data_IF_329429927355
#
_entry.id   IF_329429927355
#
_cell.length_a   1.000
_cell.length_b   1.000
_cell.length_c   1.000
_cell.angle_alpha   90.00
_cell.angle_beta   90.00
_cell.angle_gamma   90.00
#
_symmetry.space_group_name_H-M   'P 1'
#
loop_
_entity.id
_entity.type
_entity.pdbx_description
1 polymer ?
#
# COMPACT_ATOMS: atom_id res chain seq x y z
N UNK A 1 -19.74 -15.04 3.21
CA UNK A 1 -18.31 -13.78 3.03
C UNK A 1 -17.51 -14.07 4.14
N UNK A 2 -16.26 -13.76 4.07
CA UNK A 2 -15.27 -13.89 4.76
C UNK A 2 -14.68 -12.85 4.87
N UNK A 3 -13.65 -12.42 6.08
CA UNK A 3 -12.94 -11.42 6.94
C UNK A 3 -11.29 -11.44 6.92
N UNK A 4 -10.90 -10.56 6.42
CA UNK A 4 -9.45 -10.39 6.25
C UNK A 4 -9.03 -8.82 7.05
N UNK A 5 -8.17 -8.85 8.11
CA UNK A 5 -7.66 -8.15 8.59
C UNK A 5 -5.94 -8.28 8.20
N UNK A 6 -5.82 -6.72 7.74
CA UNK A 6 -3.86 -6.69 7.55
C UNK A 6 -3.91 -5.17 7.86
N UNK A 7 -2.35 -5.36 8.81
CA UNK A 7 -1.67 -4.63 9.39
C UNK A 7 -0.47 -4.50 8.29
N UNK A 8 -0.14 -2.83 7.69
CA UNK A 8 0.96 -2.34 7.16
C UNK A 8 1.98 -1.33 7.55
N UNK A 9 3.29 -1.87 8.02
CA UNK A 9 3.67 -0.73 8.62
C UNK A 9 5.11 -0.14 7.65
N UNK A 10 4.91 0.87 6.96
CA UNK A 10 5.54 1.47 6.21
C UNK A 10 6.94 2.81 6.47
N UNK A 11 8.30 2.55 7.02
CA UNK A 11 8.84 3.62 7.49
C UNK A 11 10.37 3.45 6.36
N UNK A 12 10.65 4.54 5.80
CA UNK A 12 11.25 4.71 4.78
C UNK A 12 12.28 5.97 4.84
N UNK A 13 13.63 6.39 5.27
CA UNK A 13 14.47 7.66 4.98
C UNK A 13 15.33 7.77 3.93
N UNK A 14 15.17 8.60 3.01
CA UNK A 14 16.56 8.92 1.77
C UNK A 14 16.51 10.73 2.06
N UNK A 15 17.52 10.74 1.24
CA UNK A 15 18.02 11.92 0.84
C UNK A 15 18.59 12.44 0.05
N UNK A 16 18.63 13.31 -1.09
CA UNK A 16 18.59 13.53 -2.58
C UNK A 16 18.96 14.89 -2.26
N UNK A 17 19.64 15.55 -3.44
CA UNK A 17 19.88 16.35 -4.16
C UNK A 17 19.04 16.70 -5.14
N UNK A 18 18.52 17.78 -4.95
CA UNK A 18 16.93 18.08 -5.52
C UNK A 18 17.81 18.86 -7.15
N UNK A 19 17.21 19.03 -7.81
CA UNK A 19 17.47 19.13 -9.63
C UNK A 19 16.95 20.42 -10.14
N UNK A 20 15.77 20.72 -9.09
CA UNK A 20 14.98 22.19 -9.47
C UNK A 20 14.18 22.51 -8.28
N UNK A 21 13.77 23.32 -8.38
CA UNK A 21 12.85 24.12 -6.74
C UNK A 21 11.61 23.25 -6.84
N UNK A 22 10.89 22.42 -5.84
CA UNK A 22 9.89 22.58 -5.28
C UNK A 22 9.69 23.19 -4.61
N UNK A 23 8.28 22.84 -4.62
CA UNK A 23 6.79 23.31 -3.77
C UNK A 23 6.35 22.07 -2.82
N UNK A 24 6.61 22.04 -1.42
CA UNK A 24 5.94 21.09 -0.44
C UNK A 24 5.15 22.07 0.28
N UNK A 25 3.85 21.96 0.61
CA UNK A 25 3.10 22.22 1.82
C UNK A 25 3.14 23.93 2.07
N UNK A 26 3.51 24.41 1.33
CA UNK A 26 3.49 25.91 0.72
C UNK A 26 5.57 26.35 1.13
N UNK A 27 6.17 25.32 1.35
CA UNK A 27 7.47 25.96 1.29
C UNK A 27 8.12 25.58 0.40
N UNK A 28 9.27 26.04 -0.17
CA UNK A 28 9.81 25.92 -1.17
C UNK A 28 11.38 25.45 -1.09
N UNK A 29 11.74 24.46 -1.63
CA UNK A 29 13.21 23.60 -1.38
C UNK A 29 13.82 23.95 -2.90
N UNK A 30 14.99 24.89 -2.59
CA UNK A 30 15.94 25.17 -3.64
C UNK A 30 16.31 24.33 -4.32
N UNK A 31 16.68 24.18 -5.46
CA UNK A 31 17.95 23.68 -6.54
C UNK A 31 18.97 23.96 -5.82
N UNK A 32 19.53 22.33 -6.18
CA UNK A 32 21.21 21.75 -5.55
C UNK A 32 21.18 21.99 -4.27
N UNK A 33 20.15 21.90 -3.58
CA UNK A 33 20.04 21.76 -1.84
C UNK A 33 19.46 20.25 -1.55
N UNK A 34 20.50 19.83 -0.59
CA UNK A 34 20.18 18.25 -0.03
C UNK A 34 19.02 18.38 0.73
N UNK A 35 17.62 17.29 0.56
CA UNK A 35 16.56 17.21 1.22
C UNK A 35 16.55 15.92 1.60
N UNK A 36 16.42 15.88 2.88
CA UNK A 36 16.15 14.37 4.09
C UNK A 36 14.53 14.04 3.82
N UNK A 37 14.26 13.25 3.54
CA UNK A 37 12.58 13.07 3.45
C UNK A 37 12.76 11.22 4.47
N UNK A 38 11.62 11.96 5.62
CA UNK A 38 11.40 10.99 6.49
C UNK A 38 10.49 10.39 6.36
N UNK A 39 9.78 9.16 6.17
CA UNK A 39 8.62 8.49 5.70
C UNK A 39 8.09 7.98 6.69
N UNK A 40 6.60 7.75 7.70
CA UNK A 40 5.81 6.77 8.59
C UNK A 40 4.76 6.64 7.82
N UNK A 41 4.25 5.37 7.65
CA UNK A 41 2.93 5.16 7.13
C UNK A 41 2.44 3.84 7.92
N UNK A 42 1.35 4.06 8.47
CA UNK A 42 0.41 2.80 9.41
C UNK A 42 -0.50 2.70 8.37
N UNK A 43 -1.09 1.58 8.18
CA UNK A 43 -2.13 1.21 7.43
C UNK A 43 -2.97 -0.40 8.30
N UNK A 44 -4.22 0.18 8.31
CA UNK A 44 -5.25 -1.38 8.51
C UNK A 44 -5.89 -1.03 7.55
N UNK A 45 -6.34 -2.62 7.22
CA UNK A 45 -7.19 -2.84 5.84
C UNK A 45 -7.75 -3.77 6.45
N UNK A 46 -9.29 -3.66 6.75
CA UNK A 46 -10.25 -4.77 6.73
C UNK A 46 -11.04 -4.78 5.65
N UNK A 47 -11.06 -6.39 4.88
CA UNK A 47 -11.74 -6.69 3.67
C UNK A 47 -12.47 -7.70 4.08
N UNK A 48 -14.05 -7.15 3.62
CA UNK A 48 -14.86 -8.27 3.05
C UNK A 48 -14.91 -8.92 1.59
N UNK A 49 -14.96 -10.05 1.79
CA UNK A 49 -15.00 -10.73 0.36
C UNK A 49 -15.50 -12.06 0.55
N UNK A 50 -16.11 -12.16 -1.23
CA UNK A 50 -16.91 -13.84 -1.10
C UNK A 50 -16.09 -14.34 -2.47
N UNK A 51 -16.03 -15.77 -2.10
CA UNK A 51 -14.81 -16.11 -3.13
C UNK A 51 -15.97 -16.93 -4.23
N UNK A 52 -16.13 -16.64 -5.31
CA UNK A 52 -17.06 -17.04 -6.19
C UNK A 52 -16.62 -18.61 -7.35
N UNK A 53 -15.56 -18.61 -7.04
CA UNK A 53 -14.96 -19.72 -7.48
C UNK A 53 -13.85 -20.45 -6.12
N UNK A 54 -13.37 -21.19 -6.00
CA UNK A 54 -12.98 -21.69 -4.90
C UNK A 54 -12.20 -23.11 -5.05
N UNK A 55 -11.70 -23.55 -5.84
CA UNK A 55 -11.12 -25.03 -6.28
C UNK A 55 -9.68 -24.68 -6.01
N UNK A 56 -8.93 -25.48 -6.97
CA UNK A 56 -7.78 -25.08 -7.62
C UNK A 56 -6.96 -23.62 -7.77
N UNK A 57 -8.12 -23.10 -8.14
CA UNK A 57 -7.92 -21.90 -8.34
C UNK A 57 -9.20 -20.83 -7.62
N UNK A 58 -8.61 -20.16 -6.68
CA UNK A 58 -9.70 -19.26 -5.83
C UNK A 58 -9.61 -17.63 -6.43
N UNK A 59 -10.93 -17.51 -6.81
CA UNK A 59 -11.08 -15.83 -6.72
C UNK A 59 -11.61 -14.82 -6.08
N UNK A 60 -11.56 -14.08 -5.49
CA UNK A 60 -12.18 -12.59 -4.40
C UNK A 60 -12.39 -11.77 -5.03
N UNK A 61 -13.35 -11.22 -4.36
CA UNK A 61 -13.99 -10.25 -5.01
C UNK A 61 -14.67 -9.44 -3.70
N UNK A 62 -14.57 -8.36 -3.00
CA UNK A 62 -14.97 -7.68 -2.07
C UNK A 62 -14.59 -5.92 -1.94
N UNK A 63 -15.17 -5.73 -0.81
CA UNK A 63 -14.29 -4.28 -0.79
C UNK A 63 -13.65 -4.40 0.84
N UNK A 64 -12.93 -3.54 0.74
CA UNK A 64 -11.26 -3.55 1.95
C UNK A 64 -11.45 -1.68 2.33
N UNK A 65 -11.77 -1.61 3.51
CA UNK A 65 -11.82 -0.47 4.12
C UNK A 65 -10.30 -0.22 4.91
N UNK A 66 -9.72 0.63 4.17
CA UNK A 66 -8.44 1.12 4.64
C UNK A 66 -8.24 2.20 5.50
N UNK A 67 -7.65 2.14 6.95
CA UNK A 67 -7.34 3.25 7.46
C UNK A 67 -5.96 3.31 7.21
N UNK A 68 -4.97 4.70 7.25
CA UNK A 68 -3.82 5.23 6.85
C UNK A 68 -3.82 6.24 8.30
N UNK A 69 -2.35 6.07 8.62
CA UNK A 69 -2.06 7.39 9.69
C UNK A 69 -0.81 7.50 9.14
N UNK A 70 -0.06 8.22 9.03
CA UNK A 70 1.20 8.44 8.21
C UNK A 70 1.53 9.78 8.89
N UNK A 71 3.09 10.23 9.08
CA UNK A 71 3.68 11.66 8.94
C UNK A 71 4.49 11.50 7.83
N UNK A 72 4.88 12.62 6.90
CA UNK A 72 5.65 12.85 5.89
C UNK A 72 6.58 14.00 6.51
N UNK A 73 7.84 13.81 6.37
CA UNK A 73 8.63 15.01 7.09
C UNK A 73 10.05 14.93 5.66
N UNK A 74 10.30 16.67 5.57
CA UNK A 74 11.31 17.02 4.39
C UNK A 74 11.93 17.92 5.46
N UNK A 75 13.12 17.51 5.46
CA UNK A 75 13.99 18.42 5.57
C UNK A 75 14.79 19.21 5.03
N UNK A 76 14.99 20.50 4.43
CA UNK A 76 16.03 21.30 3.69
C UNK A 76 16.71 21.65 4.99
N UNK A 77 17.96 22.71 4.15
CA UNK A 77 19.13 23.42 5.40
C UNK A 77 18.02 24.53 6.11
N UNK A 78 17.36 25.41 5.46
CA UNK A 78 16.60 26.69 5.50
C UNK A 78 15.02 26.03 6.15
N UNK A 79 14.83 25.18 5.35
CA UNK A 79 13.04 24.95 5.41
C UNK A 79 12.59 23.49 6.26
N UNK A 80 12.16 23.41 6.60
CA UNK A 80 11.54 22.16 7.22
C UNK A 80 9.81 22.45 7.13
N UNK A 81 9.05 20.95 6.63
CA UNK A 81 7.89 20.96 6.68
C UNK A 81 7.47 19.55 6.51
N UNK A 82 6.34 19.41 7.49
CA UNK A 82 5.69 18.21 8.12
C UNK A 82 4.33 18.25 7.32
N UNK A 83 3.81 17.13 7.02
CA UNK A 83 2.69 16.51 6.85
C UNK A 83 1.78 14.96 7.08
N UNK A 84 1.05 15.29 7.89
CA UNK A 84 0.30 13.91 8.45
C UNK A 84 -0.69 13.76 7.82
N UNK A 85 -1.06 12.46 7.82
CA UNK A 85 -2.52 11.55 7.09
C UNK A 85 -2.93 10.91 7.78
N UNK A 86 -4.21 11.44 7.86
CA UNK A 86 -5.19 10.30 8.49
C UNK A 86 -6.30 10.28 8.41
N UNK A 87 -6.73 9.05 7.01
CA UNK A 87 -7.58 8.81 6.63
C UNK A 87 -7.92 7.44 6.64
N UNK A 88 -9.73 7.73 5.68
CA UNK A 88 -10.04 6.04 5.99
C UNK A 88 -11.04 6.20 4.69
N UNK A 89 -10.10 5.61 3.93
CA UNK A 89 -10.31 4.76 2.16
C UNK A 89 -11.34 3.86 1.87
N UNK A 90 -12.69 3.68 1.48
CA UNK A 90 -12.86 2.55 1.24
C UNK A 90 -12.50 2.14 -0.55
N UNK A 91 -12.17 1.10 -0.56
CA UNK A 91 -11.73 0.31 -1.98
C UNK A 91 -12.68 -1.04 -2.58
N UNK A 92 -12.40 -0.99 -3.64
CA UNK A 92 -12.60 -2.00 -4.64
C UNK A 92 -11.80 -3.26 -4.37
N UNK A 93 -12.36 -4.71 -3.97
CA UNK A 93 -10.77 -5.45 -4.00
C UNK A 93 -11.26 -6.30 -4.90
N UNK A 94 -10.08 -7.33 -5.34
CA UNK A 94 -9.97 -8.35 -6.10
C UNK A 94 -9.01 -9.14 -6.23
N UNK A 95 -9.04 -10.37 -6.00
CA UNK A 95 -7.50 -11.32 -5.56
C UNK A 95 -8.09 -12.59 -6.49
N UNK A 96 -6.97 -13.40 -6.70
CA UNK A 96 -6.54 -14.46 -7.40
C UNK A 96 -5.42 -15.35 -6.59
N UNK A 97 -6.07 -16.88 -6.66
CA UNK A 97 -4.69 -17.25 -6.18
C UNK A 97 -5.11 -18.62 -6.61
N UNK A 98 -3.54 -19.38 -6.73
CA UNK A 98 -3.92 -20.92 -7.50
C UNK A 98 -3.13 -21.21 -6.36
N UNK A 99 -3.40 -23.07 -6.35
CA UNK A 99 -2.74 -23.80 -5.31
C UNK A 99 -2.02 -24.56 -6.07
N UNK A 100 -0.86 -25.00 -5.81
CA UNK A 100 0.24 -25.75 -6.44
C UNK A 100 -0.52 -26.86 -5.63
N UNK A 101 -0.57 -28.09 -6.95
CA UNK A 101 -0.51 -29.37 -6.41
C UNK A 101 0.19 -30.03 -5.52
N UNK A 102 -0.01 -31.00 -4.37
CA UNK A 102 0.69 -31.95 -3.59
C UNK A 102 1.96 -30.83 -2.48
N UNK A 103 2.08 -29.79 -2.42
CA UNK A 103 3.19 -28.52 -1.75
C UNK A 103 2.80 -27.83 -0.91
N UNK A 104 1.29 -27.51 -0.48
CA UNK A 104 0.80 -26.37 0.27
C UNK A 104 1.01 -25.08 -0.20
N UNK A 105 2.29 -24.97 -1.34
CA UNK A 105 2.53 -24.13 -2.05
C UNK A 105 1.38 -23.38 -2.82
N UNK A 106 1.08 -21.74 -2.80
CA UNK A 106 0.09 -20.95 -3.52
C UNK A 106 0.78 -19.88 -4.36
N UNK A 107 0.57 -19.62 -5.70
CA UNK A 107 0.85 -18.02 -6.21
C UNK A 107 -0.46 -17.25 -6.12
N UNK A 108 -0.19 -16.45 -6.15
CA UNK A 108 -1.56 -15.24 -5.99
C UNK A 108 -1.00 -13.95 -6.36
N UNK A 109 -2.02 -12.76 -6.32
CA UNK A 109 -2.27 -11.24 -6.41
C UNK A 109 -3.70 -10.88 -6.18
N UNK A 110 -3.29 -9.28 -5.43
CA UNK A 110 -4.43 -8.58 -5.27
C UNK A 110 -4.63 -7.07 -5.87
N UNK A 111 -5.69 -6.92 -6.06
CA UNK A 111 -5.74 -5.39 -6.08
C UNK A 111 -6.78 -4.75 -5.38
N UNK A 112 -6.36 -3.78 -4.62
CA UNK A 112 -7.52 -3.05 -3.72
C UNK A 112 -7.72 -1.34 -5.04
N UNK A 113 -8.68 -0.97 -5.37
CA UNK A 113 -8.83 0.39 -6.21
C UNK A 113 -9.94 1.27 -5.65
N UNK A 114 -9.48 2.33 -5.63
CA UNK A 114 -10.26 3.61 -5.64
C UNK A 114 -10.72 4.28 -7.07
N UNK A 115 -11.50 5.17 -7.06
CA UNK A 115 -11.17 6.21 -8.04
C UNK A 115 -12.12 7.16 -7.53
N UNK A 116 -11.91 8.61 -7.38
CA UNK A 116 -13.14 9.10 -6.79
C UNK A 116 -12.26 10.93 -7.00
N UNK A 117 -13.50 11.76 -7.82
CA UNK A 117 -13.32 12.90 -7.70
C UNK A 117 -11.94 12.97 -8.58
N UNK A 118 -11.77 12.68 -9.87
CA UNK A 118 -10.29 12.93 -10.07
C UNK A 118 -9.25 12.34 -9.32
N UNK A 119 -9.43 12.15 -7.90
CA UNK A 119 -8.11 10.99 -8.01
C UNK A 119 -8.46 9.54 -7.48
N UNK A 120 -7.31 8.96 -7.54
CA UNK A 120 -6.95 7.45 -7.42
C UNK A 120 -6.28 6.97 -7.02
N UNK A 121 -6.77 5.82 -5.91
CA UNK A 121 -5.31 5.03 -5.31
C UNK A 121 -5.63 3.31 -5.51
N UNK A 122 -4.61 2.69 -5.71
CA UNK A 122 -4.40 1.77 -6.19
C UNK A 122 -3.11 1.04 -5.38
N UNK A 123 -3.61 -0.20 -4.77
CA UNK A 123 -2.75 -1.00 -4.64
C UNK A 123 -2.55 -1.91 -5.27
N UNK A 124 -1.55 -2.93 -5.27
CA UNK A 124 -1.62 -4.08 -5.83
C UNK A 124 -0.24 -5.10 -5.51
N UNK A 125 -0.60 -6.51 -5.25
CA UNK A 125 0.82 -6.96 -5.07
C UNK A 125 0.28 -8.59 -5.27
N UNK A 126 1.61 -9.14 -5.74
CA UNK A 126 2.03 -10.83 -5.93
C UNK A 126 2.48 -11.01 -4.87
N UNK A 127 2.20 -12.52 -4.76
CA UNK A 127 3.10 -13.29 -3.98
C UNK A 127 3.11 -14.77 -4.05
N UNK A 128 4.00 -15.68 -3.66
CA UNK A 128 4.24 -16.76 -3.52
C UNK A 128 4.07 -17.41 -1.88
N UNK A 129 3.27 -18.01 -1.81
CA UNK A 129 2.77 -18.90 -0.06
C UNK A 129 3.30 -19.88 -0.05
N UNK A 130 3.01 -20.45 1.22
CA UNK A 130 3.12 -21.57 1.75
C UNK A 130 2.28 -21.71 2.95
N UNK A 131 0.95 -22.71 2.91
CA UNK A 131 0.05 -23.24 4.16
C UNK A 131 0.34 -24.67 4.42
N UNK A 132 0.31 -24.02 5.90
CA UNK A 132 0.50 -25.84 6.53
C UNK A 132 -0.74 -26.36 6.86
N UNK A 133 -1.26 -27.16 7.18
CA UNK A 133 -2.45 -27.95 7.65
C UNK A 133 -2.90 -27.62 9.06
N UNK A 134 -1.75 -26.53 9.45
CA UNK A 134 -2.07 -26.66 11.47
C UNK A 134 -2.76 -24.55 11.29
N UNK A 135 -2.90 -24.36 9.87
CA UNK A 135 -3.66 -23.00 9.75
C UNK A 135 -2.33 -22.02 10.00
N UNK A 136 -0.88 -22.31 10.00
CA UNK A 136 -0.01 -21.48 9.68
C UNK A 136 0.47 -21.24 8.63
N UNK A 137 0.19 -19.93 8.27
CA UNK A 137 1.03 -19.90 6.57
C UNK A 137 2.17 -18.36 6.24
N UNK A 138 2.71 -18.71 5.85
CA UNK A 138 3.68 -17.97 5.31
C UNK A 138 3.85 -17.14 3.94
N UNK A 139 4.10 -16.14 3.65
CA UNK A 139 4.26 -15.40 2.23
C UNK A 139 5.17 -14.79 1.93
N UNK A 140 5.58 -14.57 0.72
CA UNK A 140 6.54 -13.47 0.43
C UNK A 140 5.68 -12.90 -0.76
N UNK A 141 6.12 -11.86 -0.93
CA UNK A 141 5.51 -10.85 -2.42
C UNK A 141 6.13 -9.21 -2.59
N UNK A 142 5.34 -9.07 -3.30
CA UNK A 142 5.96 -7.51 -4.02
C UNK A 142 4.42 -6.81 -4.03
N UNK A 143 4.68 -6.10 -3.39
CA UNK A 143 3.56 -4.79 -2.74
C UNK A 143 4.08 -3.47 -3.85
N UNK A 144 2.83 -3.13 -4.54
CA UNK A 144 2.83 -1.60 -5.08
C UNK A 144 1.64 -0.84 -4.65
N UNK A 145 1.87 0.45 -4.17
CA UNK A 145 0.84 1.44 -4.41
C UNK A 145 1.02 2.32 -4.83
N UNK A 146 0.14 2.86 -5.61
CA UNK A 146 -0.11 4.44 -6.29
C UNK A 146 -1.36 4.99 -5.81
N UNK A 147 -0.88 6.24 -5.23
CA UNK A 147 -1.75 7.57 -4.98
C UNK A 147 -1.74 8.62 -6.21
N UNK A 148 -2.94 8.91 -6.77
CA UNK A 148 -2.75 9.92 -7.51
C UNK A 148 -3.61 11.00 -7.23
N UNK A 149 -3.52 11.88 -6.32
CA UNK A 149 -4.25 13.23 -6.17
C UNK A 149 -4.32 13.91 -6.97
N UNK A 150 -5.52 14.36 -7.46
CA UNK A 150 -5.80 15.24 -8.49
C UNK A 150 -6.38 16.44 -7.66
N UNK A 151 -6.43 17.79 -7.62
CA UNK A 151 -6.60 18.95 -6.72
C UNK A 151 -6.98 18.76 -6.18
N UNK A 152 -6.77 18.24 -5.32
CA UNK A 152 -6.92 18.28 -3.17
C UNK A 152 -5.94 19.42 -3.04
N UNK A 153 -6.62 20.38 -2.58
CA UNK A 153 -5.79 21.76 -2.24
C UNK A 153 -4.94 22.50 -3.40
N UNK A 154 -5.36 22.69 -4.11
CA UNK A 154 -3.94 22.50 -5.54
C UNK A 154 -2.51 22.06 -5.83
N UNK A 155 -2.60 20.69 -4.97
CA UNK A 155 -1.72 19.56 -5.01
C UNK A 155 -1.95 18.62 -6.08
N UNK A 156 -1.30 18.49 -7.08
CA UNK A 156 -1.04 17.21 -8.19
C UNK A 156 0.32 16.54 -7.30
N UNK A 157 0.05 15.88 -7.01
CA UNK A 157 0.56 14.55 -6.08
C UNK A 157 0.64 13.30 -6.96
N UNK A 158 1.67 12.52 -7.46
CA UNK A 158 1.57 11.16 -7.88
C UNK A 158 2.79 10.41 -7.07
N UNK A 159 2.37 9.44 -6.11
CA UNK A 159 3.20 8.88 -4.95
C UNK A 159 3.42 6.92 -5.71
N UNK A 160 4.15 6.76 -5.77
CA UNK A 160 4.45 5.41 -5.88
C UNK A 160 5.40 4.87 -5.17
N UNK A 161 5.01 4.07 -3.74
CA UNK A 161 5.28 2.65 -2.97
C UNK A 161 5.67 1.56 -3.30
N UNK A 162 6.51 1.02 -3.03
CA UNK A 162 6.36 -0.49 -3.58
C UNK A 162 7.75 -1.28 -2.63
N UNK A 163 7.41 -2.35 -2.70
CA UNK A 163 8.99 -3.35 -1.99
C UNK A 163 8.39 -4.62 -1.75
N UNK A 164 9.55 -5.28 -1.87
CA UNK A 164 8.87 -6.96 -1.04
C UNK A 164 8.57 -6.86 0.37
N UNK A 165 7.50 -7.50 0.60
CA UNK A 165 7.46 -8.14 2.20
C UNK A 165 7.47 -9.63 2.38
N UNK A 166 7.24 -10.02 3.56
CA UNK A 166 7.55 -11.21 4.18
C UNK A 166 5.93 -11.14 4.95
N UNK A 167 4.91 -11.82 4.63
CA UNK A 167 4.10 -12.05 5.78
C UNK A 167 3.48 -13.39 6.84
N UNK A 168 3.54 -13.39 7.36
CA UNK A 168 2.52 -14.83 8.51
C UNK A 168 1.29 -14.35 8.56
N UNK A 169 0.68 -15.87 8.03
CA UNK A 169 -0.93 -15.40 8.20
C UNK A 169 -1.19 -16.84 9.14
N UNK A 170 -2.20 -16.51 9.97
CA UNK A 170 -3.04 -17.70 10.45
C UNK A 170 -4.26 -17.19 9.89
N UNK A 171 -4.97 -18.74 10.01
CA UNK A 171 -6.36 -19.16 9.22
C UNK A 171 -7.14 -19.71 10.32
N UNK A 172 -8.20 -19.26 10.77
CA UNK A 172 -9.15 -20.17 11.68
C UNK A 172 -10.16 -20.49 11.06
#
# INVERSE_FOLDING_TARGET
PNVRLRYIDLSDSASSIISRNIEFNGQTFVANTRVATDFDLEMVDGTLYFSPLNNAIKVDLGLTVRRMDGDLQLDGPTEETSLSINETVPMLHGGIRAKLPLSGLYVGGEVNAIAYDGSKMNDYNARIGWRSDYLLGLELGYSRMNIVLDDVNDLDTDLDIGGPYLAISLSF
#
